data_IF_803442795703
#
_entry.id   IF_803442795703
#
_cell.length_a   1.000
_cell.length_b   1.000
_cell.length_c   1.000
_cell.angle_alpha   90.00
_cell.angle_beta   90.00
_cell.angle_gamma   90.00
#
_symmetry.space_group_name_H-M   'P 1'
#
loop_
_entity.id
_entity.type
_entity.pdbx_description
1 polymer ?
#
# COMPACT_ATOMS: atom_id res chain seq x y z
N UNK A 1 9.42 18.00 -10.93
CA UNK A 1 10.51 18.56 -12.37
C UNK A 1 10.12 19.35 -13.23
N UNK A 2 11.10 19.63 -14.00
CA UNK A 2 11.36 21.01 -14.96
C UNK A 2 11.57 20.29 -16.01
N UNK A 3 11.17 20.15 -17.61
CA UNK A 3 12.63 19.80 -18.41
C UNK A 3 13.07 18.42 -18.57
N UNK A 4 13.05 17.29 -17.79
CA UNK A 4 13.50 16.57 -16.68
C UNK A 4 14.25 16.67 -15.67
N UNK A 5 14.41 17.70 -15.08
CA UNK A 5 14.93 18.24 -13.91
C UNK A 5 14.39 18.25 -12.39
N UNK A 6 15.54 18.03 -11.46
CA UNK A 6 14.74 18.30 -10.32
C UNK A 6 14.58 19.57 -9.47
N UNK A 7 13.41 20.22 -9.33
CA UNK A 7 13.88 21.32 -9.15
C UNK A 7 12.72 21.74 -7.67
N UNK A 8 13.64 22.08 -6.40
CA UNK A 8 12.33 23.05 -5.37
C UNK A 8 11.48 24.23 -6.09
N UNK A 9 10.59 23.70 -5.61
CA UNK A 9 9.00 24.68 -4.82
C UNK A 9 8.71 25.06 -4.03
N UNK A 10 8.03 25.81 -3.38
CA UNK A 10 7.19 26.18 -2.52
C UNK A 10 5.91 26.44 -3.01
N UNK A 11 4.89 26.35 -1.70
CA UNK A 11 3.33 26.43 -2.10
C UNK A 11 3.10 27.39 -1.22
N UNK A 12 3.15 28.53 -1.37
CA UNK A 12 2.63 29.51 -0.71
C UNK A 12 1.63 30.22 -0.33
N UNK A 13 0.61 29.93 0.55
CA UNK A 13 -0.72 30.61 0.45
C UNK A 13 -0.52 32.38 0.71
N UNK A 14 0.44 32.84 1.04
CA UNK A 14 0.49 34.29 1.26
C UNK A 14 0.41 34.97 0.06
N UNK A 15 1.51 34.02 -0.10
CA UNK A 15 1.71 34.66 -1.93
C UNK A 15 0.26 35.08 -3.19
N UNK A 16 0.27 36.13 -3.46
CA UNK A 16 -0.81 36.03 -4.80
C UNK A 16 -0.84 35.29 -5.75
N UNK A 17 0.89 35.86 -6.71
CA UNK A 17 1.35 35.37 -7.79
C UNK A 17 2.29 34.17 -7.32
N UNK A 18 2.02 33.44 -9.01
CA UNK A 18 3.06 32.08 -9.11
C UNK A 18 4.33 33.04 -9.44
N UNK A 19 5.78 32.42 -9.11
CA UNK A 19 7.01 32.98 -9.24
C UNK A 19 7.89 32.27 -9.84
N UNK A 20 8.86 32.26 -11.07
CA UNK A 20 10.24 31.55 -11.36
C UNK A 20 11.00 32.11 -10.74
N UNK A 21 12.14 31.58 -10.25
CA UNK A 21 13.23 32.16 -10.41
C UNK A 21 14.27 32.64 -11.82
N UNK A 22 14.82 33.35 -12.01
CA UNK A 22 15.81 34.01 -12.83
C UNK A 22 16.67 32.78 -13.41
N UNK A 23 17.45 32.51 -12.46
CA UNK A 23 18.55 31.36 -12.37
C UNK A 23 18.08 30.11 -12.65
N UNK A 24 16.64 29.76 -12.81
CA UNK A 24 15.60 28.38 -12.95
C UNK A 24 15.66 28.80 -14.75
N UNK A 25 15.27 29.64 -14.87
CA UNK A 25 15.07 30.05 -16.56
C UNK A 25 15.82 30.38 -17.24
N UNK A 26 17.15 30.88 -16.38
CA UNK A 26 18.47 30.55 -17.26
C UNK A 26 19.01 29.19 -17.21
N UNK A 27 19.03 28.68 -16.36
CA UNK A 27 19.94 27.07 -16.15
C UNK A 27 18.89 26.37 -17.26
N UNK A 28 17.85 26.13 -17.22
CA UNK A 28 17.44 25.23 -18.18
C UNK A 28 16.80 25.68 -19.41
N UNK A 29 17.19 27.00 -19.42
CA UNK A 29 16.91 27.75 -20.89
C UNK A 29 15.48 28.08 -21.22
N UNK A 30 15.31 28.32 -20.25
CA UNK A 30 13.29 28.62 -20.83
C UNK A 30 12.90 29.26 -21.08
N UNK A 31 11.82 29.37 -22.56
CA UNK A 31 12.03 30.58 -23.28
C UNK A 31 10.55 31.65 -22.26
N UNK A 32 11.03 32.97 -22.09
CA UNK A 32 10.39 34.08 -21.20
C UNK A 32 9.66 34.88 -22.40
N UNK A 33 8.54 35.40 -21.82
CA UNK A 33 7.39 36.01 -23.03
C UNK A 33 7.35 36.83 -22.43
N UNK A 34 7.00 38.74 -22.76
CA UNK A 34 7.14 39.61 -22.22
C UNK A 34 5.71 39.62 -21.68
N UNK A 35 5.87 40.28 -20.44
CA UNK A 35 4.57 40.34 -19.46
C UNK A 35 4.03 41.82 -20.19
N UNK A 36 2.06 41.28 -20.27
CA UNK A 36 1.44 42.05 -20.94
C UNK A 36 1.23 43.43 -20.79
N UNK A 37 1.92 44.09 -19.19
CA UNK A 37 1.59 44.98 -18.60
C UNK A 37 2.75 44.80 -17.44
N UNK A 38 3.54 45.55 -17.26
CA UNK A 38 4.86 45.76 -16.12
C UNK A 38 3.99 46.22 -15.30
N UNK A 39 4.70 45.64 -13.93
CA UNK A 39 4.17 46.22 -12.73
C UNK A 39 4.78 45.74 -11.91
N UNK A 40 5.01 46.64 -10.84
CA UNK A 40 5.90 46.88 -9.66
C UNK A 40 5.55 45.72 -8.09
N UNK A 41 6.10 44.56 -8.27
CA UNK A 41 5.88 43.79 -7.05
C UNK A 41 6.50 44.39 -5.66
N UNK A 42 6.56 44.20 -4.39
CA UNK A 42 6.47 44.10 -3.31
C UNK A 42 7.49 43.15 -2.87
N UNK A 43 8.74 43.06 -2.97
CA UNK A 43 9.33 41.45 -3.00
C UNK A 43 9.71 41.01 -2.12
N UNK A 44 9.57 39.82 -1.15
CA UNK A 44 10.36 39.54 0.02
C UNK A 44 11.81 39.66 0.69
N UNK A 45 12.60 40.17 -0.82
CA UNK A 45 13.77 40.62 -0.67
C UNK A 45 14.12 42.00 0.30
N UNK A 46 14.87 42.38 1.11
CA UNK A 46 14.73 43.93 2.01
C UNK A 46 15.25 44.99 0.90
N UNK A 47 15.69 44.89 -0.41
CA UNK A 47 16.31 45.98 -1.28
C UNK A 47 15.02 46.67 -2.53
N UNK A 48 13.84 46.81 -1.86
CA UNK A 48 12.69 47.66 -2.71
C UNK A 48 11.74 47.03 -4.11
N UNK A 49 11.41 48.34 -4.55
CA UNK A 49 10.19 47.86 -5.72
C UNK A 49 10.90 47.02 -6.82
N UNK A 50 10.35 45.73 -7.22
CA UNK A 50 11.01 45.53 -8.35
C UNK A 50 9.56 45.33 -9.60
N UNK A 51 10.50 45.79 -10.40
CA UNK A 51 10.00 45.77 -12.01
C UNK A 51 9.43 43.83 -12.81
N UNK A 52 8.17 43.54 -12.71
CA UNK A 52 7.74 42.66 -13.28
C UNK A 52 7.52 43.29 -14.79
N UNK A 53 8.56 42.13 -15.87
CA UNK A 53 8.20 42.53 -17.17
C UNK A 53 8.82 41.24 -17.98
N UNK A 54 8.49 40.27 -17.37
CA UNK A 54 8.86 38.75 -17.97
C UNK A 54 8.15 37.74 -17.52
N UNK A 55 7.33 36.97 -17.91
CA UNK A 55 6.84 35.61 -17.60
C UNK A 55 7.54 34.39 -18.01
N UNK A 56 7.23 33.18 -17.72
CA UNK A 56 7.66 31.87 -18.46
C UNK A 56 6.59 31.37 -17.75
N UNK A 57 6.44 30.28 -18.98
CA UNK A 57 4.97 28.77 -19.15
C UNK A 57 5.99 27.94 -18.74
N UNK A 58 5.86 27.37 -17.46
CA UNK A 58 7.08 25.96 -16.54
C UNK A 58 5.65 25.05 -16.89
N UNK A 59 6.41 23.99 -17.18
CA UNK A 59 5.53 22.51 -17.58
C UNK A 59 5.77 21.96 -16.55
N UNK A 60 5.43 21.46 -15.63
CA UNK A 60 5.66 21.30 -14.03
C UNK A 60 5.11 19.25 -14.09
N UNK A 61 5.85 18.45 -13.88
CA UNK A 61 5.69 17.37 -13.40
C UNK A 61 5.67 16.74 -12.20
N UNK A 62 4.55 16.64 -11.51
CA UNK A 62 5.17 15.50 -10.31
C UNK A 62 4.21 13.99 -10.32
N UNK A 63 5.34 13.53 -9.71
CA UNK A 63 5.05 11.81 -10.33
C UNK A 63 3.96 11.76 -11.53
N UNK A 64 2.91 11.82 -11.68
CA UNK A 64 2.01 11.47 -12.83
C UNK A 64 1.26 12.46 -13.29
N UNK A 65 1.27 13.45 -12.73
CA UNK A 65 0.42 14.59 -12.42
C UNK A 65 1.31 15.76 -13.66
N UNK A 66 0.69 16.48 -14.53
CA UNK A 66 1.29 17.61 -15.67
C UNK A 66 0.71 19.06 -15.58
N UNK A 67 1.42 19.37 -15.49
CA UNK A 67 0.69 21.33 -15.68
C UNK A 67 1.66 22.00 -16.16
N UNK A 68 0.67 22.97 -16.72
CA UNK A 68 1.41 24.40 -17.61
C UNK A 68 0.91 25.64 -16.17
N UNK A 69 1.67 26.27 -15.87
CA UNK A 69 1.89 27.78 -15.23
C UNK A 69 2.65 28.27 -15.41
N UNK A 70 1.72 29.65 -15.72
CA UNK A 70 2.49 30.99 -15.78
C UNK A 70 2.95 31.36 -14.39
N UNK A 71 4.34 31.94 -14.70
CA UNK A 71 4.72 32.29 -13.77
C UNK A 71 5.14 33.88 -13.67
N UNK A 72 5.59 34.60 -13.29
CA UNK A 72 6.62 36.02 -13.59
C UNK A 72 7.91 35.13 -13.11
N UNK A 73 8.76 35.95 -13.87
CA UNK A 73 10.49 35.91 -13.56
C UNK A 73 11.00 37.28 -12.92
N UNK A 74 11.47 36.38 -11.50
CA UNK A 74 12.26 36.85 -10.59
C UNK A 74 13.59 37.18 -10.37
N UNK A 75 14.62 37.65 -9.82
CA UNK A 75 15.61 37.70 -8.82
C UNK A 75 15.41 37.07 -7.62
N UNK A 76 15.86 35.80 -7.51
CA UNK A 76 15.22 35.17 -6.27
C UNK A 76 16.35 34.04 -5.74
N UNK A 77 16.46 33.74 -4.76
CA UNK A 77 17.39 32.60 -3.99
C UNK A 77 16.53 31.96 -3.33
N UNK A 78 15.39 32.07 -2.89
CA UNK A 78 14.42 31.43 -1.96
C UNK A 78 14.46 30.17 -2.04
N UNK A 79 13.89 30.10 -3.64
CA UNK A 79 13.24 28.86 -4.18
C UNK A 79 13.56 28.73 -5.81
N UNK A 80 13.15 27.64 -6.42
CA UNK A 80 13.05 28.07 -7.99
C UNK A 80 11.90 28.38 -8.63
N UNK A 81 10.52 27.74 -7.94
CA UNK A 81 9.52 27.91 -8.20
C UNK A 81 8.49 28.35 -6.78
N UNK A 82 7.88 28.88 -7.01
CA UNK A 82 6.97 29.79 -5.74
C UNK A 82 5.31 29.70 -6.18
N UNK A 83 4.58 28.67 -6.03
CA UNK A 83 3.02 28.84 -6.54
C UNK A 83 2.44 29.53 -5.43
N UNK A 84 1.80 30.29 -5.88
CA UNK A 84 0.65 31.22 -4.82
C UNK A 84 -0.63 30.66 -4.96
N UNK A 85 -1.31 31.73 -4.50
CA UNK A 85 -2.82 31.78 -4.31
C UNK A 85 -3.43 31.17 -5.37
N UNK A 86 -3.38 32.28 -6.91
CA UNK A 86 -3.53 31.81 -8.40
C UNK A 86 -3.72 30.42 -8.33
N UNK A 87 -2.38 29.56 -8.62
CA UNK A 87 -2.33 28.20 -8.62
C UNK A 87 -3.51 27.30 -7.86
N UNK A 88 -3.07 27.28 -6.42
CA UNK A 88 -4.03 26.99 -5.46
C UNK A 88 -5.49 27.38 -5.95
N UNK A 89 -6.18 28.12 -6.08
CA UNK A 89 -7.62 28.43 -6.42
C UNK A 89 -7.78 27.92 -7.71
N UNK A 90 -6.66 27.72 -8.96
CA UNK A 90 -6.84 27.52 -10.32
C UNK A 90 -6.94 25.96 -10.31
N UNK A 91 -6.53 25.50 -9.37
CA UNK A 91 -6.36 24.25 -9.35
C UNK A 91 -7.07 23.29 -8.02
N UNK A 92 -8.13 23.78 -7.52
CA UNK A 92 -8.60 23.51 -6.61
C UNK A 92 -7.99 22.72 -5.20
N UNK A 93 -6.35 23.56 -5.19
CA UNK A 93 -5.93 22.24 -3.98
C UNK A 93 -6.57 22.67 -2.65
N UNK A 94 -6.43 21.81 -1.78
CA UNK A 94 -6.77 21.51 0.04
C UNK A 94 -5.81 21.17 0.20
N UNK A 95 -5.43 22.24 1.50
CA UNK A 95 -3.79 21.83 2.24
C UNK A 95 -4.38 21.28 3.51
N UNK A 96 -3.71 20.13 4.03
CA UNK A 96 -4.48 19.34 5.48
C UNK A 96 -2.94 20.43 6.28
N UNK A 97 -2.91 21.23 6.81
CA UNK A 97 -2.05 21.67 7.50
C UNK A 97 -1.47 21.35 8.81
N UNK A 98 -2.28 20.12 8.99
CA UNK A 98 -1.86 18.91 10.11
C UNK A 98 -0.69 17.81 9.34
N UNK A 99 -0.89 17.60 8.40
CA UNK A 99 -0.27 16.53 8.08
C UNK A 99 0.77 17.26 6.77
N UNK A 100 0.84 18.37 6.26
CA UNK A 100 1.13 19.26 5.59
C UNK A 100 1.12 18.60 4.07
N UNK A 101 0.08 17.76 3.79
CA UNK A 101 -0.45 17.30 2.67
C UNK A 101 -1.44 18.44 2.01
N UNK A 102 -0.98 18.20 0.62
CA UNK A 102 -1.67 18.90 -0.35
C UNK A 102 -2.66 17.91 -0.96
N UNK A 103 -3.97 17.96 -1.29
CA UNK A 103 -4.54 17.49 -2.40
C UNK A 103 -5.53 18.22 -3.22
N UNK A 104 -5.18 17.70 -4.51
CA UNK A 104 -5.35 18.33 -5.80
C UNK A 104 -6.54 16.75 -6.47
N UNK A 105 -7.66 17.19 -6.75
CA UNK A 105 -8.57 16.19 -7.58
C UNK A 105 -8.31 16.82 -8.93
N UNK A 106 -8.07 16.63 -9.67
CA UNK A 106 -8.03 16.62 -11.22
C UNK A 106 -8.99 15.28 -11.26
N UNK A 107 -10.86 15.77 -11.24
CA UNK A 107 -11.49 15.02 -11.83
C UNK A 107 -11.98 15.22 -13.37
N UNK A 108 -10.62 14.44 -14.14
CA UNK A 108 -11.25 14.08 -15.74
C UNK A 108 -12.32 13.47 -15.02
N UNK A 109 -13.72 13.35 -15.87
CA UNK A 109 -14.78 12.59 -15.89
C UNK A 109 -14.18 11.58 -16.84
N UNK A 110 -14.26 10.47 -16.34
CA UNK A 110 -13.75 9.01 -17.14
C UNK A 110 -14.96 9.15 -18.35
N UNK A 111 -14.69 9.20 -19.28
CA UNK A 111 -15.29 8.93 -20.52
C UNK A 111 -16.27 7.23 -20.34
N UNK A 112 -17.35 7.07 -21.38
CA UNK A 112 -18.04 5.85 -21.14
C UNK A 112 -17.61 4.73 -21.71
N UNK A 113 -16.43 4.78 -22.43
CA UNK A 113 -15.37 3.62 -23.02
C UNK A 113 -14.80 3.35 -21.70
N UNK A 114 -13.81 4.22 -21.09
CA UNK A 114 -13.41 4.00 -19.69
C UNK A 114 -14.09 3.92 -18.83
N UNK A 115 -15.08 3.81 -18.45
CA UNK A 115 -15.84 3.34 -17.30
C UNK A 115 -16.94 1.52 -17.85
N UNK A 116 -16.82 1.63 -19.48
CA UNK A 116 -16.77 -0.08 -19.29
C UNK A 116 -15.38 -1.00 -19.17
N UNK A 117 -14.62 -0.32 -19.78
CA UNK A 117 -13.22 -0.90 -19.94
C UNK A 117 -13.01 -1.77 -18.58
N UNK A 118 -13.28 -0.46 -17.55
CA UNK A 118 -13.26 -1.12 -16.04
C UNK A 118 -13.87 -1.78 -15.27
N UNK A 119 -15.59 -1.47 -15.54
CA UNK A 119 -16.29 -2.84 -15.41
C UNK A 119 -16.12 -4.28 -15.67
N UNK A 120 -15.56 -4.02 -17.42
CA UNK A 120 -15.36 -5.26 -17.63
C UNK A 120 -14.36 -6.08 -16.95
N UNK A 121 -13.23 -5.18 -16.63
CA UNK A 121 -11.67 -6.20 -15.99
C UNK A 121 -11.75 -6.34 -14.64
N UNK A 122 -13.01 -5.43 -13.56
CA UNK A 122 -13.66 -5.99 -12.76
C UNK A 122 -14.58 -7.18 -12.36
N UNK A 123 -15.46 -7.38 -13.04
CA UNK A 123 -15.42 -9.07 -13.77
C UNK A 123 -14.74 -9.78 -14.46
N UNK A 124 -13.63 -9.47 -15.40
CA UNK A 124 -12.95 -10.64 -15.14
C UNK A 124 -12.09 -10.55 -13.85
N UNK A 125 -11.71 -10.28 -13.06
CA UNK A 125 -11.36 -10.35 -11.62
C UNK A 125 -12.04 -11.26 -10.97
N UNK A 126 -13.18 -10.52 -10.49
CA UNK A 126 -13.96 -11.34 -10.01
C UNK A 126 -14.11 -12.96 -10.34
N UNK A 127 -14.25 -13.04 -11.32
CA UNK A 127 -14.73 -13.99 -12.43
C UNK A 127 -12.92 -15.25 -11.87
N UNK A 128 -11.95 -14.78 -12.07
CA UNK A 128 -10.62 -15.46 -11.85
C UNK A 128 -10.06 -15.33 -10.48
N UNK A 129 -11.06 -14.83 -9.49
CA UNK A 129 -11.26 -14.81 -8.04
C UNK A 129 -12.14 -16.39 -7.50
N UNK A 130 -13.08 -16.67 -7.84
CA UNK A 130 -14.10 -17.47 -7.88
C UNK A 130 -13.01 -18.87 -8.78
N UNK A 131 -12.65 -18.42 -9.60
CA UNK A 131 -12.33 -20.03 -10.23
C UNK A 131 -10.99 -20.02 -9.13
N UNK A 132 -10.22 -19.13 -8.66
CA UNK A 132 -9.19 -19.94 -8.01
C UNK A 132 -10.00 -20.56 -6.95
N UNK A 133 -11.19 -20.27 -5.99
CA UNK A 133 -11.35 -20.54 -4.57
C UNK A 133 -11.85 -21.71 -5.14
N UNK A 134 -12.48 -22.36 -6.11
CA UNK A 134 -13.03 -23.10 -6.33
C UNK A 134 -11.89 -24.73 -6.61
N UNK A 135 -11.15 -24.20 -7.25
CA UNK A 135 -9.75 -25.08 -7.06
C UNK A 135 -9.70 -25.54 -6.06
N UNK A 136 -9.15 -24.61 -5.19
CA UNK A 136 -8.33 -24.79 -3.40
C UNK A 136 -9.53 -25.81 -3.07
N UNK A 137 -11.33 -25.83 -3.36
CA UNK A 137 -11.68 -26.11 -2.67
C UNK A 137 -12.01 -27.66 -3.16
N UNK A 138 -12.12 -27.94 -4.54
CA UNK A 138 -11.90 -29.47 -5.38
C UNK A 138 -10.34 -30.07 -4.66
N UNK A 139 -9.57 -29.08 -4.19
CA UNK A 139 -8.26 -29.72 -3.72
C UNK A 139 -8.30 -29.87 -2.35
N UNK A 140 -9.03 -29.63 -1.64
CA UNK A 140 -9.00 -29.73 -0.33
C UNK A 140 -10.15 -30.87 0.15
N UNK A 141 -10.81 -31.14 -1.42
CA UNK A 141 -12.16 -32.04 -1.46
C UNK A 141 -11.49 -33.62 -1.81
N UNK A 142 -10.21 -33.55 -2.46
CA UNK A 142 -9.53 -34.81 -2.75
C UNK A 142 -8.23 -34.99 -1.49
N UNK A 143 -8.33 -34.24 -1.48
CA UNK A 143 -7.05 -34.63 -0.10
C UNK A 143 -7.94 -34.98 1.02
N UNK A 144 -9.29 -34.31 1.46
CA UNK A 144 -9.98 -35.19 2.93
C UNK A 144 -9.81 -36.39 3.36
N UNK A 145 -10.77 -36.98 2.22
CA UNK A 145 -10.42 -38.77 2.42
C UNK A 145 -9.30 -39.22 2.22
N UNK A 146 -8.13 -38.58 1.92
CA UNK A 146 -7.04 -39.85 2.22
C UNK A 146 -6.63 -39.47 4.03
N UNK A 147 -6.99 -37.90 3.93
CA UNK A 147 -6.22 -37.79 5.59
C UNK A 147 -6.64 -38.25 6.68
N UNK A 148 -8.38 -38.89 6.10
CA UNK A 148 -9.08 -39.43 6.65
C UNK A 148 -9.15 -41.02 7.00
N UNK A 149 -8.35 -41.66 6.12
CA UNK A 149 -8.26 -43.11 6.21
C UNK A 149 -6.81 -42.84 6.79
N UNK A 150 -6.04 -41.85 6.64
CA UNK A 150 -4.64 -42.34 7.30
C UNK A 150 -4.92 -42.09 9.26
N UNK A 151 -5.90 -41.13 9.55
CA UNK A 151 -6.33 -40.65 10.94
C UNK A 151 -6.97 -42.22 11.60
N UNK A 152 -7.80 -43.22 10.24
CA UNK A 152 -7.98 -44.06 11.29
C UNK A 152 -6.88 -45.46 11.10
N UNK A 153 -6.22 -44.91 9.90
CA UNK A 153 -5.33 -45.90 10.53
C UNK A 153 -4.12 -45.98 11.63
N UNK A 154 -3.97 -44.81 12.19
CA UNK A 154 -2.88 -43.87 13.04
C UNK A 154 -3.53 -44.92 14.65
N UNK A 155 -5.50 -44.58 14.45
CA UNK A 155 -6.50 -44.64 15.72
C UNK A 155 -6.05 -46.35 15.81
N UNK A 156 -6.50 -47.27 14.10
CA UNK A 156 -6.17 -48.30 15.03
C UNK A 156 -5.03 -48.88 15.24
N UNK A 157 -3.69 -48.48 14.81
CA UNK A 157 -2.73 -48.75 15.49
C UNK A 157 -2.20 -48.61 16.74
N UNK A 158 -2.77 -46.85 17.60
CA UNK A 158 -2.84 -46.57 18.79
C UNK A 158 -3.29 -47.92 19.74
N UNK A 159 -4.76 -48.00 18.95
CA UNK A 159 -5.71 -49.40 19.78
C UNK A 159 -5.14 -50.24 20.10
N UNK A 160 -4.59 -50.85 19.43
CA UNK A 160 -3.75 -52.47 19.35
C UNK A 160 -2.21 -52.14 20.13
N UNK A 161 -1.98 -50.91 20.58
CA UNK A 161 -0.22 -51.09 21.33
C UNK A 161 -0.93 -50.74 22.33
N UNK A 162 -2.22 -49.70 22.94
CA UNK A 162 -2.51 -50.00 23.94
C UNK A 162 -3.22 -51.36 24.36
N UNK A 163 -3.67 -51.84 23.98
CA UNK A 163 -4.55 -53.13 24.12
C UNK A 163 -3.48 -54.55 24.77
N UNK A 164 -1.78 -54.42 23.82
CA UNK A 164 -1.30 -55.23 24.03
C UNK A 164 -0.83 -54.39 25.10
N UNK A 165 -0.15 -53.24 25.49
CA UNK A 165 0.71 -53.29 26.81
C UNK A 165 -0.04 -53.24 28.15
N UNK A 166 -1.58 -53.75 27.55
CA UNK A 166 -2.54 -53.78 29.42
C UNK A 166 -2.74 -55.46 28.98
N UNK A 167 -2.70 -56.23 28.25
CA UNK A 167 -1.90 -57.82 28.23
C UNK A 167 -0.92 -57.70 29.01
N UNK A 168 0.06 -57.20 28.62
CA UNK A 168 1.78 -57.34 29.26
C UNK A 168 1.85 -57.03 30.61
N UNK A 169 1.02 -55.58 31.13
CA UNK A 169 0.71 -55.05 32.20
C UNK A 169 0.23 -56.33 33.46
N UNK A 170 -0.81 -57.42 32.89
CA UNK A 170 -1.22 -57.83 33.39
C UNK A 170 -0.50 -59.10 34.26
N UNK A 171 0.57 -59.06 33.86
CA UNK A 171 2.01 -60.42 34.07
C UNK A 171 2.87 -59.99 35.65
N UNK A 172 2.36 -58.69 36.05
CA UNK A 172 2.99 -58.04 37.34
C UNK A 172 1.75 -57.87 38.55
N UNK A 173 2.41 -59.30 39.11
CA UNK A 173 2.06 -59.59 40.86
C UNK A 173 2.07 -58.20 41.61
N UNK A 174 2.72 -56.81 41.38
CA UNK A 174 2.71 -56.09 42.66
C UNK A 174 1.51 -54.96 42.15
N UNK A 175 1.12 -54.67 43.25
CA UNK A 175 -0.55 -53.39 42.81
C UNK A 175 -0.03 -51.73 42.57
N UNK A 176 1.73 -51.56 43.07
CA UNK A 176 2.06 -50.33 42.97
C UNK A 176 3.04 -50.12 41.51
N UNK A 177 3.47 -51.12 41.04
CA UNK A 177 4.20 -51.05 39.63
C UNK A 177 3.25 -50.88 38.72
N UNK A 178 2.50 -51.67 38.60
CA UNK A 178 0.97 -51.80 37.84
C UNK A 178 0.87 -50.02 37.64
N UNK A 179 0.49 -49.44 38.81
CA UNK A 179 0.14 -48.20 38.95
C UNK A 179 0.73 -47.04 38.19
N UNK A 180 2.21 -47.16 38.80
CA UNK A 180 3.31 -46.27 37.95
C UNK A 180 3.40 -46.51 35.90
N UNK A 181 3.33 -47.72 35.60
CA UNK A 181 3.50 -48.17 34.51
C UNK A 181 2.62 -47.85 33.55
N UNK A 182 1.06 -47.96 33.93
CA UNK A 182 -0.09 -47.22 33.73
C UNK A 182 0.04 -45.90 33.39
N UNK A 183 0.21 -45.07 34.46
CA UNK A 183 0.47 -44.04 34.79
C UNK A 183 1.30 -43.50 33.40
N UNK A 184 2.38 -43.57 33.33
CA UNK A 184 3.76 -43.77 32.31
C UNK A 184 2.97 -43.68 30.93
N UNK A 185 2.63 -45.11 30.87
CA UNK A 185 1.87 -45.11 29.46
C UNK A 185 0.51 -44.31 28.84
N UNK A 186 -0.06 -44.17 30.16
CA UNK A 186 -1.60 -43.05 29.87
C UNK A 186 -0.92 -41.73 29.71
N UNK A 187 0.44 -41.37 30.26
CA UNK A 187 0.63 -40.10 30.08
C UNK A 187 1.60 -39.91 28.59
N UNK A 188 2.24 -40.83 27.89
CA UNK A 188 3.20 -41.01 26.87
C UNK A 188 1.98 -40.79 25.70
N UNK A 189 0.82 -41.64 25.79
CA UNK A 189 -0.35 -41.57 24.53
C UNK A 189 -0.97 -40.12 24.54
N UNK A 190 -1.47 -39.81 25.53
CA UNK A 190 -1.54 -38.27 26.13
C UNK A 190 -1.17 -37.50 25.77
N UNK A 191 0.41 -37.69 25.26
CA UNK A 191 1.28 -37.03 25.10
C UNK A 191 1.33 -36.57 23.35
N UNK A 192 1.11 -37.97 23.09
CA UNK A 192 1.16 -38.11 21.28
C UNK A 192 0.07 -37.94 21.03
N UNK A 193 -1.32 -38.08 21.40
CA UNK A 193 -2.36 -37.90 21.18
C UNK A 193 -2.70 -36.07 21.25
N UNK A 194 -2.53 -35.77 21.87
CA UNK A 194 -2.57 -34.07 22.12
C UNK A 194 -1.61 -32.90 21.53
N UNK A 195 -0.76 -33.42 21.08
CA UNK A 195 0.25 -33.26 19.48
C UNK A 195 -0.75 -32.98 18.72
N UNK A 196 -0.91 -34.49 18.19
CA UNK A 196 -1.86 -35.01 16.97
C UNK A 196 -3.34 -33.86 16.75
N UNK A 197 -3.46 -33.71 17.77
CA UNK A 197 -5.09 -32.75 18.09
C UNK A 197 -4.90 -31.52 18.35
N UNK A 198 -3.54 -30.92 18.63
CA UNK A 198 -3.21 -29.61 18.25
C UNK A 198 -3.15 -28.97 16.67
N UNK A 199 -2.51 -30.24 15.87
CA UNK A 199 -2.66 -29.95 14.66
C UNK A 199 -3.30 -30.04 13.81
N UNK A 200 -4.67 -30.72 14.38
CA UNK A 200 -6.28 -31.15 13.81
C UNK A 200 -6.66 -29.77 14.61
N UNK A 201 -6.64 -29.47 15.54
CA UNK A 201 -7.40 -27.47 15.59
C UNK A 201 -7.12 -26.32 14.84
N UNK A 202 -5.88 -26.68 14.68
CA UNK A 202 -4.99 -25.67 13.71
C UNK A 202 -5.28 -26.08 12.06
N UNK A 203 -5.90 -26.96 11.39
CA UNK A 203 -6.64 -27.36 10.50
C UNK A 203 -7.91 -27.01 10.18
N UNK A 204 -8.50 -27.42 10.98
CA UNK A 204 -10.21 -26.92 11.02
C UNK A 204 -10.72 -25.39 11.49
N UNK A 205 -9.85 -24.65 11.70
CA UNK A 205 -9.88 -23.47 11.84
C UNK A 205 -9.72 -22.23 10.98
N UNK A 206 -8.58 -22.81 9.27
CA UNK A 206 -8.28 -22.23 8.36
C UNK A 206 -8.94 -22.70 6.85
#
# INVERSE_FOLDING_TARGET
MVKGNCCSFIIDDDNSVNVASLRLVEKLCLPTIPHPKSYRLQCLNEKGKMIINKQVLIKLTLYKYKDGILCNVVPTEVTYILLGRSWKFDRQVTHNGVTNKFSFVTLKPFSPNDVLEDQIKMKKNEMKKIEKLERIEKEKKKIKPVYLQLLKECLTSLKISFKRCLKDCHLFKESTIKLILCQVLLCLTIRHTGKIWRSLRRFKNK
#
